data_IF_247668195087
#
_entry.id   IF_247668195087
#
_cell.length_a   1.000
_cell.length_b   1.000
_cell.length_c   1.000
_cell.angle_alpha   90.00
_cell.angle_beta   90.00
_cell.angle_gamma   90.00
#
_symmetry.space_group_name_H-M   'P 1'
#
loop_
_entity.id
_entity.type
_entity.pdbx_description
1 polymer ?
#
# COMPACT_ATOMS: atom_id res chain seq x y z
N UNK A 1 4.58 22.68 -11.65
CA UNK A 1 5.28 21.35 -11.78
C UNK A 1 6.60 20.91 -11.52
N UNK A 2 7.61 21.82 -11.58
CA UNK A 2 8.96 21.82 -11.07
C UNK A 2 9.35 22.37 -9.87
N UNK A 3 9.99 21.88 -9.03
CA UNK A 3 10.41 22.53 -7.85
C UNK A 3 11.86 23.06 -7.80
N UNK A 4 12.15 23.73 -7.35
CA UNK A 4 13.30 24.80 -6.82
C UNK A 4 14.61 23.74 -6.88
N UNK A 5 15.58 24.48 -7.77
CA UNK A 5 16.97 23.70 -7.90
C UNK A 5 16.87 21.83 -8.46
N UNK A 6 16.41 21.54 -8.80
CA UNK A 6 16.73 20.45 -9.14
C UNK A 6 17.92 19.88 -10.45
N UNK A 7 18.70 19.35 -9.91
CA UNK A 7 18.24 17.99 -9.01
C UNK A 7 18.63 18.03 -7.73
N UNK A 8 18.82 18.77 -7.37
CA UNK A 8 19.41 18.99 -6.14
C UNK A 8 18.96 19.07 -4.60
N UNK A 9 17.73 19.49 -5.11
CA UNK A 9 16.67 19.50 -4.21
C UNK A 9 15.26 18.94 -4.63
N UNK A 10 14.73 17.83 -3.26
CA UNK A 10 13.76 17.06 -3.89
C UNK A 10 12.76 17.45 -2.83
N UNK A 11 12.15 18.23 -3.47
CA UNK A 11 11.30 18.78 -2.74
C UNK A 11 9.66 18.06 -3.25
N UNK A 12 9.57 17.12 -3.88
CA UNK A 12 8.11 16.29 -3.61
C UNK A 12 8.52 15.04 -4.01
N UNK A 13 7.84 13.72 -3.39
CA UNK A 13 7.74 12.69 -4.37
C UNK A 13 6.25 12.48 -4.62
N UNK A 14 6.80 11.87 -5.59
CA UNK A 14 5.17 11.23 -6.11
C UNK A 14 5.34 9.89 -6.74
N UNK A 15 4.07 8.99 -5.73
CA UNK A 15 4.21 7.35 -6.01
C UNK A 15 2.90 7.02 -6.99
N UNK A 16 3.07 6.35 -8.13
CA UNK A 16 2.37 6.29 -9.10
C UNK A 16 1.98 5.15 -9.35
N UNK A 17 2.40 3.93 -8.25
CA UNK A 17 2.04 2.20 -7.98
C UNK A 17 0.65 1.71 -7.88
N UNK A 18 -0.56 2.95 -7.29
CA UNK A 18 -1.80 2.48 -7.35
C UNK A 18 -2.66 2.55 -8.29
N UNK A 19 -3.26 1.47 -8.57
CA UNK A 19 -4.50 1.09 -9.10
C UNK A 19 -5.45 2.20 -8.45
N UNK A 20 -7.00 2.33 -8.86
CA UNK A 20 -7.94 3.12 -8.69
C UNK A 20 -8.53 2.13 -7.44
N UNK A 21 -8.35 2.98 -5.93
CA UNK A 21 -8.89 2.38 -4.83
C UNK A 21 -10.37 3.49 -4.87
N UNK A 22 -11.88 2.50 -5.12
CA UNK A 22 -12.80 3.44 -4.94
C UNK A 22 -13.41 4.07 -3.57
N UNK A 23 -12.87 3.11 -2.02
CA UNK A 23 -13.12 2.84 -1.17
C UNK A 23 -12.19 4.25 -0.55
N UNK A 24 -12.45 5.57 -0.27
CA UNK A 24 -11.93 6.75 0.22
C UNK A 24 -11.05 5.84 1.32
N UNK A 25 -11.86 5.21 2.70
CA UNK A 25 -11.10 5.03 4.16
C UNK A 25 -10.00 3.83 3.64
N UNK A 26 -9.86 3.13 2.99
CA UNK A 26 -8.97 2.02 2.27
C UNK A 26 -7.74 2.87 1.41
N UNK A 27 -8.28 3.69 0.72
CA UNK A 27 -7.40 4.63 -0.11
C UNK A 27 -6.65 5.51 1.11
N UNK A 28 -7.38 6.06 1.99
CA UNK A 28 -6.66 7.04 3.07
C UNK A 28 -5.44 5.86 3.96
N UNK A 29 -6.26 4.66 3.88
CA UNK A 29 -5.09 4.00 4.82
C UNK A 29 -4.26 3.51 4.81
N UNK A 30 -4.04 3.41 2.73
CA UNK A 30 -3.09 2.79 2.55
C UNK A 30 -1.71 4.18 1.65
N UNK A 31 -2.42 5.47 1.48
CA UNK A 31 -2.23 7.01 1.69
C UNK A 31 -1.20 6.96 3.53
N UNK A 32 -1.59 6.75 4.53
CA UNK A 32 -1.45 6.72 5.50
C UNK A 32 0.03 6.07 5.82
N UNK A 33 0.18 5.02 5.71
CA UNK A 33 1.23 3.78 5.58
C UNK A 33 2.39 3.99 4.70
N UNK A 34 2.09 4.53 3.71
CA UNK A 34 3.14 5.59 2.62
C UNK A 34 3.74 6.48 3.53
N UNK A 35 2.62 7.22 4.30
CA UNK A 35 3.20 8.69 4.70
C UNK A 35 3.74 8.31 6.05
N UNK A 36 3.51 7.27 6.52
CA UNK A 36 4.23 7.07 7.70
C UNK A 36 5.47 6.13 7.29
N UNK A 37 5.73 5.74 6.42
CA UNK A 37 6.95 4.83 5.86
C UNK A 37 8.31 5.84 5.34
N UNK A 38 7.22 6.52 4.37
CA UNK A 38 8.55 8.18 4.25
C UNK A 38 8.97 9.14 5.23
N UNK A 39 8.34 9.28 6.15
CA UNK A 39 8.12 10.04 7.64
C UNK A 39 9.32 9.38 8.38
N UNK A 40 9.47 7.51 8.33
CA UNK A 40 10.40 6.80 8.92
C UNK A 40 11.75 7.34 8.13
N UNK A 41 12.02 7.18 7.02
CA UNK A 41 13.10 6.92 6.29
C UNK A 41 14.18 8.74 5.95
N UNK A 42 13.03 9.54 6.10
CA UNK A 42 13.28 11.39 6.16
C UNK A 42 13.87 11.20 7.51
N UNK A 43 13.82 10.88 8.34
CA UNK A 43 14.02 10.60 9.90
C UNK A 43 15.22 10.23 10.49
N UNK A 44 15.42 8.86 9.87
CA UNK A 44 16.24 7.86 10.37
C UNK A 44 16.95 7.18 9.07
N UNK A 45 17.77 7.86 8.52
CA UNK A 45 18.70 7.59 8.00
C UNK A 45 19.73 6.02 7.92
N UNK A 46 19.16 5.56 9.10
CA UNK A 46 20.33 3.97 9.24
C UNK A 46 19.54 3.20 8.45
N UNK A 47 18.23 3.53 7.82
CA UNK A 47 17.13 2.75 7.60
C UNK A 47 17.41 2.44 5.58
N UNK A 48 18.32 3.28 5.12
CA UNK A 48 19.01 3.20 3.93
C UNK A 48 19.30 1.74 3.24
N UNK A 49 18.94 1.44 2.07
CA UNK A 49 18.88 -0.15 2.02
C UNK A 49 20.44 -0.50 1.57
N UNK A 50 21.26 0.87 0.86
CA UNK A 50 21.94 0.38 0.02
C UNK A 50 23.27 0.35 1.20
N UNK A 51 22.58 0.56 2.33
CA UNK A 51 24.12 0.40 3.79
C UNK A 51 23.92 -1.05 4.90
N UNK A 52 22.11 -1.32 4.86
CA UNK A 52 21.47 -1.94 6.09
C UNK A 52 21.72 -3.46 5.20
N UNK A 53 21.11 -3.40 4.04
CA UNK A 53 20.88 -4.89 3.13
C UNK A 53 22.50 -5.90 3.00
N UNK A 54 21.87 -7.03 3.73
CA UNK A 54 22.80 -8.24 3.59
C UNK A 54 22.78 -8.44 2.08
N UNK A 55 22.31 -8.06 0.96
CA UNK A 55 23.33 -7.76 0.17
C UNK A 55 24.50 -7.81 -0.67
N UNK A 56 25.63 -8.30 -0.93
CA UNK A 56 26.98 -7.77 -1.40
C UNK A 56 27.10 -7.11 -1.25
N UNK A 57 28.17 -5.82 -0.89
CA UNK A 57 28.41 -4.31 -1.25
C UNK A 57 28.81 -4.01 -2.57
N UNK A 58 29.25 -5.21 -3.47
CA UNK A 58 30.06 -4.59 -4.75
C UNK A 58 28.76 -4.74 -6.14
N UNK A 59 27.59 -5.23 -5.21
CA UNK A 59 26.10 -5.35 -6.51
C UNK A 59 24.59 -4.79 -5.58
N UNK A 60 24.98 -4.64 -4.36
CA UNK A 60 23.91 -4.21 -3.60
C UNK A 60 22.81 -3.32 -4.50
N UNK A 61 23.06 -1.82 -4.75
CA UNK A 61 22.48 -1.54 -5.61
C UNK A 61 21.61 -2.01 -7.19
N UNK A 62 22.27 -3.20 -8.26
CA UNK A 62 21.66 -3.75 -8.90
C UNK A 62 20.88 -5.30 -8.57
N UNK A 63 21.16 -5.45 -7.64
CA UNK A 63 20.36 -6.68 -6.77
C UNK A 63 18.90 -6.29 -5.84
N UNK A 64 19.35 -4.78 -5.10
CA UNK A 64 18.20 -4.52 -4.94
C UNK A 64 16.77 -4.06 -6.20
N UNK A 65 17.47 -3.47 -6.82
CA UNK A 65 16.46 -3.13 -8.20
C UNK A 65 15.83 -4.33 -9.11
N UNK A 66 16.65 -5.27 -9.24
CA UNK A 66 16.16 -6.46 -10.03
C UNK A 66 14.94 -7.62 -8.85
N UNK A 67 15.75 -7.32 -6.89
CA UNK A 67 14.36 -7.84 -6.46
C UNK A 67 13.55 -7.34 -6.63
N UNK A 68 13.69 -5.72 -6.39
CA UNK A 68 12.11 -4.56 -6.55
C UNK A 68 11.23 -5.57 -7.21
N UNK A 69 11.55 -5.83 -9.04
CA UNK A 69 11.32 -5.93 -9.92
C UNK A 69 10.29 -7.03 -10.16
N UNK A 70 11.45 -8.05 -9.40
CA UNK A 70 11.05 -9.64 -8.88
C UNK A 70 9.66 -9.58 -8.05
N UNK A 71 9.51 -8.87 -7.11
CA UNK A 71 8.65 -8.44 -6.28
C UNK A 71 7.75 -7.92 -6.82
N UNK A 72 7.44 -6.91 -7.58
CA UNK A 72 6.60 -6.04 -8.28
C UNK A 72 5.65 -7.31 -8.87
N UNK A 73 6.62 -8.13 -9.68
CA UNK A 73 5.83 -9.04 -11.04
C UNK A 73 5.35 -9.64 -9.91
N UNK A 74 5.44 -10.20 -8.90
CA UNK A 74 4.84 -11.56 -8.22
C UNK A 74 3.40 -10.40 -7.03
N UNK A 75 3.70 -9.75 -6.55
CA UNK A 75 2.87 -8.73 -6.08
C UNK A 75 1.19 -8.57 -7.43
N UNK A 76 2.02 -8.30 -8.74
CA UNK A 76 0.91 -7.90 -9.78
C UNK A 76 0.33 -9.26 -10.13
N UNK A 77 0.92 -10.35 -10.18
CA UNK A 77 0.46 -11.48 -10.50
C UNK A 77 -0.63 -12.28 -9.41
N UNK A 78 0.15 -12.01 -7.64
CA UNK A 78 -0.59 -13.15 -6.76
C UNK A 78 -1.25 -11.93 -5.28
N UNK A 79 -0.79 -10.43 -5.65
CA UNK A 79 -1.84 -9.47 -5.01
C UNK A 79 -1.29 -9.81 -3.39
N UNK A 80 -1.95 -9.89 -2.84
CA UNK A 80 -1.65 -10.14 -0.66
C UNK A 80 -1.55 -11.45 -0.75
N UNK A 81 -1.31 -12.73 -1.56
CA UNK A 81 -0.91 -14.19 -1.51
C UNK A 81 0.83 -14.46 -2.37
N UNK A 82 0.94 -12.99 -2.72
CA UNK A 82 2.42 -13.44 -3.26
C UNK A 82 3.83 -13.56 -2.59
N UNK A 83 4.43 -14.60 -2.65
CA UNK A 83 5.67 -14.73 -1.93
C UNK A 83 6.69 -13.91 -2.73
N UNK A 84 7.06 -13.11 -1.61
CA UNK A 84 8.49 -11.88 -1.81
C UNK A 84 9.46 -12.41 -1.16
N UNK A 85 10.27 -11.58 -1.84
CA UNK A 85 12.03 -11.92 -1.10
C UNK A 85 12.41 -10.44 -0.16
N UNK A 86 12.46 -10.37 0.82
CA UNK A 86 12.82 -9.19 1.76
C UNK A 86 14.03 -8.29 1.76
N UNK A 87 14.11 -7.28 1.28
CA UNK A 87 15.04 -6.51 1.02
C UNK A 87 16.73 -6.58 1.83
N UNK A 88 15.59 -6.61 3.19
CA UNK A 88 16.86 -6.46 4.20
C UNK A 88 18.12 -8.01 3.91
N UNK A 89 17.47 -9.01 4.07
CA UNK A 89 18.11 -10.25 4.68
C UNK A 89 17.79 -11.36 3.72
N UNK A 90 16.95 -10.84 2.75
CA UNK A 90 16.62 -11.93 1.62
C UNK A 90 15.94 -13.00 2.10
N UNK A 91 15.18 -13.31 3.56
CA UNK A 91 14.16 -14.17 3.56
C UNK A 91 12.84 -14.10 2.64
N UNK A 92 12.10 -15.30 2.46
CA UNK A 92 11.10 -14.93 1.98
C UNK A 92 9.66 -15.30 2.46
N UNK A 93 8.47 -14.28 2.32
CA UNK A 93 7.92 -13.01 2.59
C UNK A 93 6.64 -13.37 2.39
N UNK A 94 5.03 -13.25 2.72
CA UNK A 94 4.28 -13.14 2.16
C UNK A 94 4.15 -11.81 2.31
N UNK A 95 3.32 -11.14 1.00
CA UNK A 95 3.30 -9.66 0.89
C UNK A 95 2.41 -9.42 1.66
N UNK A 96 1.43 -10.01 2.44
CA UNK A 96 0.15 -9.28 3.53
C UNK A 96 1.54 -9.37 4.59
N UNK A 97 2.00 -10.68 5.21
CA UNK A 97 2.99 -10.35 6.08
C UNK A 97 3.65 -9.01 6.28
N UNK A 98 4.22 -9.47 5.47
CA UNK A 98 5.18 -7.83 5.44
C UNK A 98 4.51 -6.52 5.21
N UNK A 99 3.50 -6.38 4.66
CA UNK A 99 2.17 -5.44 4.85
C UNK A 99 2.27 -4.98 6.78
N UNK A 100 2.10 -6.22 7.30
CA UNK A 100 1.56 -6.19 9.01
C UNK A 100 2.46 -5.83 9.51
N UNK A 101 3.60 -6.48 9.13
CA UNK A 101 5.27 -5.87 10.04
C UNK A 101 5.82 -4.74 9.59
N UNK A 102 5.47 -4.07 8.49
CA UNK A 102 5.47 -2.61 8.43
C UNK A 102 4.60 -1.65 9.18
N UNK A 103 3.26 -2.41 8.90
CA UNK A 103 2.51 -1.42 9.87
C UNK A 103 2.77 -1.35 11.46
N UNK A 104 3.27 -2.35 11.97
CA UNK A 104 3.50 -2.20 13.32
C UNK A 104 4.52 -1.42 13.02
N UNK A 105 6.24 -1.74 12.37
CA UNK A 105 6.59 -0.49 12.72
C UNK A 105 6.94 0.91 12.32
N UNK A 106 5.79 1.08 11.26
CA UNK A 106 5.21 2.56 11.40
C UNK A 106 3.86 3.10 12.16
N UNK A 107 3.42 2.30 12.76
CA UNK A 107 2.43 2.84 13.83
C UNK A 107 2.88 3.85 14.60
N UNK A 108 4.40 3.52 15.66
CA UNK A 108 4.21 4.57 16.73
C UNK A 108 4.76 6.65 15.83
N UNK A 109 5.45 6.32 14.38
CA UNK A 109 5.69 7.29 13.82
C UNK A 109 4.25 8.15 13.45
N UNK A 110 3.18 7.36 12.69
CA UNK A 110 2.09 7.63 12.48
C UNK A 110 1.12 8.29 13.76
N UNK A 111 1.65 7.37 15.18
CA UNK A 111 0.94 8.27 16.50
C UNK A 111 1.51 9.77 16.47
N UNK A 112 2.90 9.38 16.60
CA UNK A 112 3.56 10.97 16.93
C UNK A 112 3.37 12.17 16.05
N UNK A 113 2.70 12.01 14.59
CA UNK A 113 2.48 12.53 13.55
C UNK A 113 0.57 12.87 13.78
N UNK A 114 0.01 12.11 14.71
CA UNK A 114 -1.52 12.55 14.83
C UNK A 114 -2.44 11.68 13.74
N UNK A 115 -2.01 10.60 12.79
CA UNK A 115 -2.98 10.12 11.79
C UNK A 115 -2.97 8.57 11.85
N UNK A 116 -2.33 8.02 13.11
CA UNK A 116 -2.55 6.76 13.56
C UNK A 116 -3.92 5.90 13.09
N UNK A 117 -4.95 6.84 13.52
CA UNK A 117 -6.43 6.27 13.05
C UNK A 117 -6.43 5.87 11.97
N UNK A 118 -6.33 6.33 11.03
CA UNK A 118 -6.17 6.25 9.34
C UNK A 118 -5.32 4.74 8.74
N UNK A 119 -4.36 4.20 10.19
CA UNK A 119 -3.78 2.75 9.76
C UNK A 119 -4.61 1.42 9.60
N UNK A 120 -5.65 1.58 10.97
CA UNK A 120 -6.32 0.66 11.20
C UNK A 120 -6.83 -0.32 9.90
N UNK A 121 -7.71 0.50 9.08
CA UNK A 121 -8.31 -0.02 8.10
C UNK A 121 -7.04 -1.02 6.88
N UNK A 122 -5.76 -1.01 7.03
CA UNK A 122 -5.32 -2.13 6.69
C UNK A 122 -5.11 -3.18 6.96
N UNK A 123 -5.32 -3.76 8.53
CA UNK A 123 -5.77 -4.63 8.99
C UNK A 123 -6.75 -5.91 8.46
N UNK A 124 -8.29 -4.60 7.99
CA UNK A 124 -9.14 -4.87 7.35
C UNK A 124 -8.73 -5.85 5.67
N UNK A 125 -7.76 -5.20 5.18
CA UNK A 125 -7.77 -5.29 3.92
C UNK A 125 -7.02 -6.58 3.94
N UNK A 126 -5.75 -6.35 4.45
CA UNK A 126 -5.16 -7.78 4.88
C UNK A 126 -6.05 -9.35 5.35
N UNK A 127 -6.93 -8.96 6.16
CA UNK A 127 -7.61 -9.97 6.10
C UNK A 127 -9.16 -10.29 5.30
N UNK A 128 -9.47 -9.48 4.92
CA UNK A 128 -10.69 -9.51 3.87
C UNK A 128 -9.76 -9.75 2.30
N UNK A 129 -9.19 -9.35 2.17
CA UNK A 129 -8.11 -9.06 0.67
C UNK A 129 -8.46 -7.55 0.07
N UNK A 130 -8.15 -6.84 -1.10
CA UNK A 130 -8.11 -5.72 -1.76
C UNK A 130 -8.99 -6.26 -2.68
N UNK A 131 -9.58 -5.31 -3.94
CA UNK A 131 -10.89 -5.38 -4.44
C UNK A 131 -10.17 -6.61 -5.65
N UNK A 132 -9.19 -6.58 -5.88
CA UNK A 132 -8.79 -7.87 -6.88
C UNK A 132 -9.06 -8.70 -6.45
N UNK A 133 -8.26 -9.43 -5.32
CA UNK A 133 -8.40 -10.40 -4.43
C UNK A 133 -9.89 -11.23 -4.32
N UNK A 134 -10.52 -9.92 -4.13
CA UNK A 134 -12.45 -10.27 -3.39
C UNK A 134 -13.02 -10.81 -4.87
N UNK A 135 -12.56 -9.62 -5.95
CA UNK A 135 -13.37 -10.23 -7.38
C UNK A 135 -12.80 -11.54 -7.95
N UNK A 136 -11.01 -11.79 -7.74
CA UNK A 136 -10.88 -13.38 -7.21
C UNK A 136 -11.20 -14.21 -6.96
N UNK A 137 -11.99 -13.90 -5.89
CA UNK A 137 -12.44 -15.41 -4.88
C UNK A 137 -14.42 -15.47 -5.51
N UNK A 138 -14.91 -14.16 -5.83
CA UNK A 138 -16.24 -14.58 -6.93
C UNK A 138 -16.03 -15.40 -8.25
N UNK A 139 -15.18 -14.88 -8.72
CA UNK A 139 -14.96 -15.75 -9.80
C UNK A 139 -14.59 -17.59 -9.46
N UNK A 140 -13.53 -17.61 -8.50
CA UNK A 140 -13.56 -18.68 -8.05
C UNK A 140 -14.64 -19.66 -7.20
N UNK A 141 -15.51 -18.98 -7.19
CA UNK A 141 -16.80 -19.93 -6.69
C UNK A 141 -17.57 -19.77 -7.61
N UNK A 142 -17.51 -19.36 -8.92
CA UNK A 142 -18.91 -19.59 -10.25
C UNK A 142 -19.16 -18.15 -10.91
N UNK A 143 -19.18 -17.12 -10.02
CA UNK A 143 -19.45 -15.71 -10.84
C UNK A 143 -18.50 -15.64 -12.15
N UNK A 144 -19.12 -15.28 -13.37
CA UNK A 144 -18.56 -14.91 -14.26
C UNK A 144 -18.01 -13.42 -14.34
N UNK A 145 -17.01 -13.08 -15.01
CA UNK A 145 -16.56 -11.84 -14.92
C UNK A 145 -17.58 -10.39 -15.38
N UNK A 146 -18.64 -11.09 -15.96
CA UNK A 146 -19.25 -9.81 -16.29
C UNK A 146 -20.53 -9.57 -14.92
N UNK A 147 -20.91 -10.34 -14.27
CA UNK A 147 -21.77 -10.82 -12.82
C UNK A 147 -20.55 -9.90 -11.86
N UNK A 148 -19.33 -10.65 -11.77
CA UNK A 148 -19.00 -9.29 -10.70
C UNK A 148 -18.99 -8.44 -10.81
N UNK A 149 -18.43 -7.94 -12.21
CA UNK A 149 -18.29 -5.74 -12.57
C UNK A 149 -19.68 -5.56 -12.28
N UNK A 150 -21.07 -6.19 -12.48
CA UNK A 150 -22.49 -5.46 -12.57
C UNK A 150 -22.79 -5.51 -10.74
N UNK A 151 -21.97 -6.37 -10.24
CA UNK A 151 -21.86 -6.33 -8.55
C UNK A 151 -21.37 -5.35 -8.05
N UNK A 152 -19.97 -5.45 -8.57
CA UNK A 152 -18.92 -3.76 -8.01
C UNK A 152 -19.26 -2.81 -8.53
N UNK A 153 -19.88 -2.12 -9.82
CA UNK A 153 -20.76 -1.16 -9.95
C UNK A 153 -21.92 -0.42 -9.07
N UNK A 154 -22.78 -1.62 -8.58
CA UNK A 154 -24.00 -1.46 -7.88
C UNK A 154 -23.15 -1.24 -6.33
N UNK A 155 -22.53 -2.00 -5.81
CA UNK A 155 -21.89 -2.12 -4.64
C UNK A 155 -20.79 -0.71 -4.06
N UNK A 156 -20.32 0.03 -5.77
CA UNK A 156 -19.44 1.15 -5.27
C UNK A 156 -20.22 2.22 -5.27
N UNK A 157 -22.08 2.52 -6.28
CA UNK A 157 -22.77 3.13 -5.82
C UNK A 157 -23.63 3.42 -4.58
N UNK A 158 -23.54 1.95 -4.30
CA UNK A 158 -24.70 2.38 -2.91
C UNK A 158 -23.44 2.46 -1.79
N UNK A 159 -22.10 2.51 -1.60
CA UNK A 159 -21.06 2.90 -0.92
C UNK A 159 -21.08 4.46 -1.04
N UNK A 160 -20.80 4.82 -2.24
CA UNK A 160 -20.74 6.72 -2.50
C UNK A 160 -21.81 7.14 -2.10
N UNK A 161 -22.78 6.76 -2.13
CA UNK A 161 -24.72 6.86 -1.51
C UNK A 161 -24.57 7.02 -0.04
N UNK A 162 -23.98 6.25 0.76
CA UNK A 162 -23.96 6.34 2.22
C UNK A 162 -22.67 6.85 2.55
N UNK A 163 -21.88 7.23 1.78
CA UNK A 163 -20.69 8.25 2.70
C UNK A 163 -21.09 9.61 2.36
N UNK A 164 -22.13 9.84 1.37
CA UNK A 164 -22.64 11.21 1.14
C UNK A 164 -23.20 11.20 1.98
N UNK A 165 -24.40 10.40 2.59
CA UNK A 165 -25.49 10.58 3.69
C UNK A 165 -24.34 11.10 5.37
N UNK A 166 -23.45 10.11 5.63
CA UNK A 166 -22.64 10.42 6.51
C UNK A 166 -21.90 11.62 6.80
N UNK A 167 -21.29 12.14 5.22
CA UNK A 167 -20.40 13.33 5.29
C UNK A 167 -21.28 14.64 5.56
N UNK A 168 -22.45 14.72 4.44
CA UNK A 168 -22.78 15.69 4.20
C UNK A 168 -23.93 16.24 5.29
N UNK A 169 -24.85 15.22 5.94
CA UNK A 169 -25.58 15.42 6.54
C UNK A 169 -24.97 16.18 8.06
N UNK A 170 -23.49 15.95 8.26
CA UNK A 170 -22.99 16.61 9.50
C UNK A 170 -23.06 18.57 9.03
N UNK A 171 -23.35 19.14 7.95
CA UNK A 171 -22.76 20.01 7.25
C UNK A 171 -24.16 21.55 7.55
N UNK A 172 -25.30 20.45 8.34
CA UNK A 172 -26.41 21.40 8.78
C UNK A 172 -26.79 21.55 10.07
N UNK A 173 -26.21 21.47 10.65
CA UNK A 173 -26.13 21.69 11.69
C UNK A 173 -25.46 23.20 12.31
#
# INVERSE_FOLDING_TARGET
>A
PNGNRRPYDLNRLELRICDLMVDPIALLSVMALLEARLIQLIHDPSLDPLEISTIPANNRSGELIALTDANEVAAAKSSLDAQLRHWQDGRLILARDWIEELYQEVWPVAKKQGFSCFLSPIQKILREGNTAAQWLQLHGVGFDPRQVMIQAIKSMAEQESQLEDQLCQSLVA
#
